data_IF_752926605371
#
_entry.id   IF_752926605371
#
_cell.length_a   1.000
_cell.length_b   1.000
_cell.length_c   1.000
_cell.angle_alpha   90.00
_cell.angle_beta   90.00
_cell.angle_gamma   90.00
#
_symmetry.space_group_name_H-M   'P 1'
#
loop_
_entity.id
_entity.type
_entity.pdbx_description
1 polymer ?
#
# COMPACT_ATOMS: atom_id res chain seq x y z
N UNK A 1 2.50 -3.65 1.42
CA UNK A 1 2.30 -2.44 1.05
C UNK A 1 0.26 -2.48 0.64
N UNK A 2 0.40 -3.12 -0.34
CA UNK A 2 -1.22 -3.91 -0.88
C UNK A 2 -2.37 -3.51 0.42
N UNK A 3 -1.70 -4.60 1.36
CA UNK A 3 -2.72 -5.12 2.85
C UNK A 3 -2.84 -3.59 3.23
N UNK A 4 -1.69 -2.84 3.63
CA UNK A 4 -1.95 -1.91 4.60
C UNK A 4 -2.76 -0.85 4.10
N UNK A 5 -2.52 -0.78 2.37
CA UNK A 5 -3.49 0.42 1.56
C UNK A 5 -5.05 -0.05 1.48
N UNK A 6 -5.07 -1.23 1.54
CA UNK A 6 -6.40 -1.48 1.30
C UNK A 6 -7.25 -1.97 2.95
N UNK A 7 -6.30 -2.29 4.06
CA UNK A 7 -7.05 -2.19 5.34
C UNK A 7 -7.48 -0.52 5.59
N UNK A 8 -6.65 0.74 5.38
CA UNK A 8 -6.31 1.91 5.62
C UNK A 8 -7.67 2.30 5.27
N UNK A 9 -8.16 2.02 3.64
CA UNK A 9 -9.17 2.75 3.25
C UNK A 9 -10.56 1.61 3.41
N UNK A 10 -10.68 0.57 4.20
CA UNK A 10 -11.64 -0.28 4.73
C UNK A 10 -12.16 0.63 5.88
N UNK A 11 -10.76 1.12 6.87
CA UNK A 11 -10.74 1.43 8.83
C UNK A 11 -11.57 3.11 7.79
N UNK A 12 -11.24 3.84 6.75
CA UNK A 12 -11.40 5.20 6.70
C UNK A 12 -13.42 5.03 6.08
N UNK A 13 -13.46 4.08 5.70
CA UNK A 13 -14.79 3.77 5.23
C UNK A 13 -16.13 3.51 6.32
N UNK A 14 -15.39 2.33 6.60
CA UNK A 14 -16.03 1.60 8.55
C UNK A 14 -16.24 3.38 9.32
N UNK A 15 -15.40 3.89 9.37
CA UNK A 15 -15.39 5.52 10.19
C UNK A 15 -16.75 6.58 9.49
N UNK A 16 -16.83 7.00 8.06
CA UNK A 16 -17.81 7.25 7.69
C UNK A 16 -19.28 6.65 8.35
N UNK A 17 -19.36 5.15 7.46
CA UNK A 17 -20.28 4.46 8.67
C UNK A 17 -21.13 4.51 9.78
N UNK A 18 -19.98 4.29 10.73
CA UNK A 18 -19.92 4.47 11.92
C UNK A 18 -20.09 6.22 12.21
N UNK A 19 -20.12 7.16 11.92
CA UNK A 19 -19.95 8.53 12.10
C UNK A 19 -21.55 9.02 11.66
N UNK A 20 -21.81 8.09 10.57
CA UNK A 20 -23.76 8.73 9.57
C UNK A 20 -24.38 8.23 10.79
N UNK A 21 -24.51 6.76 11.34
CA UNK A 21 -25.34 6.26 12.00
C UNK A 21 -25.49 6.82 13.34
N UNK A 22 -24.15 7.55 13.86
CA UNK A 22 -23.82 7.87 15.09
C UNK A 22 -24.64 9.90 15.15
N UNK A 23 -24.36 10.17 14.05
CA UNK A 23 -25.00 11.38 13.90
C UNK A 23 -26.50 11.24 14.17
N UNK A 24 -27.24 10.50 13.28
CA UNK A 24 -28.30 10.17 12.80
C UNK A 24 -29.27 9.77 14.42
N UNK A 25 -28.68 8.77 15.33
CA UNK A 25 -28.59 8.76 16.70
C UNK A 25 -28.69 9.49 17.81
N UNK A 26 -27.77 10.50 17.29
CA UNK A 26 -27.75 11.70 18.40
C UNK A 26 -28.93 12.45 17.82
N UNK A 27 -29.44 12.81 16.54
CA UNK A 27 -30.52 13.61 16.07
C UNK A 27 -31.87 13.18 16.42
N UNK A 28 -32.25 12.02 16.16
CA UNK A 28 -33.41 11.67 16.80
C UNK A 28 -33.87 11.59 18.20
N UNK A 29 -33.69 12.33 19.29
CA UNK A 29 -33.97 12.95 20.13
C UNK A 29 -35.67 12.77 20.93
N UNK A 30 -36.27 12.72 19.41
CA UNK A 30 -37.98 12.42 20.45
C UNK A 30 -38.46 10.98 19.38
N UNK A 31 -38.85 10.14 20.20
CA UNK A 31 -39.79 9.11 20.45
C UNK A 31 -40.26 8.51 19.09
N UNK A 32 -39.64 8.44 17.84
CA UNK A 32 -40.02 7.48 16.87
C UNK A 32 -38.41 6.39 16.42
N UNK A 33 -38.41 5.03 16.71
CA UNK A 33 -37.48 4.16 15.99
C UNK A 33 -37.41 4.35 14.52
N UNK A 34 -36.73 5.58 13.79
CA UNK A 34 -36.28 5.65 12.16
C UNK A 34 -35.12 4.40 12.00
N UNK A 35 -35.54 3.84 10.88
CA UNK A 35 -34.44 2.70 10.42
C UNK A 35 -33.19 3.78 10.32
N UNK A 36 -32.27 3.41 10.60
CA UNK A 36 -30.41 4.04 10.30
C UNK A 36 -30.64 4.15 8.73
N UNK A 37 -30.34 4.68 7.52
CA UNK A 37 -30.36 4.90 6.59
C UNK A 37 -29.07 5.30 6.02
N UNK A 38 -28.50 4.97 5.97
CA UNK A 38 -27.17 4.89 4.98
C UNK A 38 -26.79 5.32 3.58
N UNK A 39 -26.49 6.48 3.16
CA UNK A 39 -26.30 7.42 2.32
C UNK A 39 -25.47 6.57 1.13
N UNK A 40 -25.91 6.34 0.40
CA UNK A 40 -25.87 5.41 -0.50
C UNK A 40 -26.03 6.00 -2.37
N UNK A 41 -25.59 7.54 -2.15
CA UNK A 41 -25.75 8.20 -3.65
C UNK A 41 -24.23 7.98 -4.18
N UNK A 42 -24.25 7.40 -4.83
CA UNK A 42 -22.64 7.53 -5.98
C UNK A 42 -22.22 8.82 -5.97
N UNK A 43 -22.24 9.57 -6.17
CA UNK A 43 -21.64 11.08 -5.85
C UNK A 43 -21.31 11.19 -4.55
N UNK A 44 -21.68 11.06 -3.73
CA UNK A 44 -20.94 11.40 -2.03
C UNK A 44 -20.39 10.09 -1.85
N UNK A 45 -20.55 8.78 -2.50
CA UNK A 45 -19.84 7.80 -2.00
C UNK A 45 -18.29 8.07 -3.09
N UNK A 46 -18.29 8.48 -4.32
CA UNK A 46 -17.02 8.97 -4.74
C UNK A 46 -16.47 9.70 -4.29
N UNK A 47 -16.94 10.91 -3.87
CA UNK A 47 -15.81 12.22 -2.94
C UNK A 47 -15.53 11.46 -1.85
N UNK A 48 -16.02 10.75 -0.81
CA UNK A 48 -15.65 10.32 0.14
C UNK A 48 -14.48 9.15 -0.07
N UNK A 49 -14.62 8.19 -1.65
CA UNK A 49 -13.62 7.32 -1.67
C UNK A 49 -12.18 8.41 -2.11
N UNK A 50 -12.36 8.96 -2.85
CA UNK A 50 -11.53 10.24 -2.41
C UNK A 50 -10.36 10.11 -1.79
N UNK A 51 -11.51 10.79 -0.65
CA UNK A 51 -10.73 10.65 0.53
C UNK A 51 -10.27 10.04 1.50
N UNK A 52 -10.79 8.54 1.17
CA UNK A 52 -10.01 7.62 1.57
C UNK A 52 -8.65 6.82 1.00
N UNK A 53 -8.78 6.88 -0.52
CA UNK A 53 -7.83 6.89 -1.01
C UNK A 53 -6.31 7.96 -1.25
N UNK A 54 -6.75 9.10 -0.42
CA UNK A 54 -5.91 9.81 -0.21
C UNK A 54 -5.11 9.91 1.51
N UNK A 55 -5.97 9.32 2.17
CA UNK A 55 -5.52 9.40 3.66
C UNK A 55 -4.74 7.92 3.44
N UNK A 56 -5.21 6.97 2.81
CA UNK A 56 -4.21 5.19 2.89
C UNK A 56 -2.84 5.97 1.96
N UNK A 57 -2.98 7.05 1.37
CA UNK A 57 -1.73 7.20 0.34
C UNK A 57 -0.83 7.77 1.41
N UNK A 58 -1.32 8.82 2.18
CA UNK A 58 -0.33 8.72 3.47
C UNK A 58 0.19 8.00 4.27
N UNK A 59 -0.89 6.82 5.04
CA UNK A 59 -0.84 5.68 5.84
C UNK A 59 0.54 5.00 4.94
N UNK A 60 0.70 4.92 3.82
CA UNK A 60 1.58 4.08 3.02
C UNK A 60 2.58 4.67 2.65
N UNK A 61 2.74 5.61 2.69
CA UNK A 61 3.49 6.87 2.46
C UNK A 61 4.70 6.98 3.93
N UNK A 62 5.04 5.53 4.39
CA UNK A 62 5.91 5.34 5.50
C UNK A 62 7.20 4.83 5.04
N UNK A 63 8.65 5.72 5.50
CA UNK A 63 9.67 5.30 4.67
C UNK A 63 9.99 3.88 5.37
N UNK A 64 9.71 3.43 6.41
CA UNK A 64 9.95 2.16 7.20
C UNK A 64 9.02 1.06 6.87
N UNK A 65 7.43 1.60 6.36
CA UNK A 65 7.26 0.64 5.83
C UNK A 65 7.66 -0.03 3.91
N UNK A 66 8.14 1.16 3.58
CA UNK A 66 8.37 1.24 2.33
C UNK A 66 10.13 0.09 2.47
N UNK A 67 10.88 0.60 2.84
CA UNK A 67 11.98 -0.37 3.27
C UNK A 67 11.72 -1.91 3.50
N UNK A 68 10.30 -1.76 4.30
CA UNK A 68 10.10 -3.10 4.82
C UNK A 68 9.63 -4.25 3.83
N UNK A 69 9.02 -3.34 2.93
CA UNK A 69 8.45 -3.88 2.22
C UNK A 69 9.57 -4.53 0.46
N UNK A 70 10.90 -3.43 0.12
CA UNK A 70 11.75 -4.19 -0.34
C UNK A 70 12.73 -5.42 -0.03
N UNK A 71 12.64 -5.06 1.37
CA UNK A 71 13.38 -6.38 2.39
C UNK A 71 12.55 -8.00 2.01
N UNK A 72 11.39 -7.73 2.08
CA UNK A 72 10.31 -8.70 1.96
C UNK A 72 10.67 -9.72 0.51
N UNK A 73 10.58 -8.79 -0.32
CA UNK A 73 10.81 -9.22 -1.91
C UNK A 73 12.14 -9.87 -2.13
N UNK A 74 12.52 -11.17 -1.25
CA UNK A 74 13.44 -11.70 -1.71
C UNK A 74 13.93 -13.05 -2.69
N UNK A 75 14.74 -13.39 -2.68
CA UNK A 75 15.64 -14.55 -4.05
C UNK A 75 16.47 -14.67 -2.88
N UNK A 76 16.08 -16.58 -2.48
CA UNK A 76 17.85 -16.97 -1.63
C UNK A 76 18.35 -16.17 -0.63
N UNK A 77 19.25 -16.07 -0.63
CA UNK A 77 20.66 -14.83 0.17
C UNK A 77 19.94 -13.21 -0.45
N UNK A 78 19.34 -12.82 -0.79
CA UNK A 78 19.31 -11.82 -1.75
C UNK A 78 17.63 -11.11 -1.90
N UNK A 79 17.70 -9.41 -1.49
CA UNK A 79 16.39 -8.95 -1.56
C UNK A 79 16.87 -7.42 -2.41
N UNK A 80 15.80 -7.06 -2.43
CA UNK A 80 15.50 -5.67 -3.26
C UNK A 80 15.65 -4.26 -2.28
N UNK A 81 15.84 -4.73 -1.05
CA UNK A 81 16.64 -3.51 -0.43
C UNK A 81 17.93 -2.70 -0.92
N UNK A 82 17.69 -1.05 -0.58
CA UNK A 82 19.12 -0.69 -1.36
C UNK A 82 20.34 -1.03 -0.54
N UNK A 83 20.21 -1.62 0.99
CA UNK A 83 21.36 -2.11 2.09
C UNK A 83 21.39 -3.45 1.10
N UNK A 84 20.95 -4.37 0.50
CA UNK A 84 20.96 -5.33 -0.09
C UNK A 84 21.75 -5.76 -1.27
N UNK A 85 21.54 -4.85 -2.10
CA UNK A 85 21.91 -4.66 -3.35
C UNK A 85 22.80 -3.90 -3.35
N UNK A 86 23.86 -3.07 -2.69
CA UNK A 86 24.80 -2.21 -2.41
C UNK A 86 25.98 -2.51 -1.63
N UNK A 87 25.30 -3.47 -0.76
CA UNK A 87 26.35 -4.48 0.25
C UNK A 87 27.43 -4.85 -0.96
N UNK A 88 28.84 -4.99 -0.26
CA UNK A 88 30.38 -5.67 -0.94
C UNK A 88 29.97 -6.82 -1.40
N UNK A 89 29.20 -7.50 -0.35
CA UNK A 89 28.98 -9.13 -1.18
C UNK A 89 28.28 -9.09 -2.40
N UNK A 90 27.31 -8.63 -2.47
CA UNK A 90 26.48 -8.83 -3.86
C UNK A 90 27.50 -7.75 -4.97
N UNK A 91 27.79 -7.06 -5.08
CA UNK A 91 28.87 -6.09 -5.64
C UNK A 91 29.96 -7.44 -6.14
N UNK A 92 30.47 -8.02 -5.00
CA UNK A 92 31.31 -9.19 -5.40
C UNK A 92 30.86 -10.27 -6.01
N UNK A 93 29.76 -10.33 -6.02
CA UNK A 93 28.88 -11.75 -6.45
C UNK A 93 28.85 -11.48 -8.24
N UNK A 94 28.05 -9.89 -8.34
CA UNK A 94 27.85 -9.13 -9.95
C UNK A 94 28.93 -9.45 -10.13
N UNK A 95 30.27 -8.74 -9.76
CA UNK A 95 31.50 -8.74 -10.64
C UNK A 95 32.02 -10.89 -11.10
N UNK A 96 31.81 -11.36 -10.38
CA UNK A 96 32.11 -12.57 -10.65
C UNK A 96 30.98 -13.15 -11.41
N UNK A 97 30.28 -13.02 -11.73
CA UNK A 97 28.66 -13.13 -12.48
C UNK A 97 29.10 -12.88 -13.76
N UNK A 98 29.43 -11.19 -14.03
CA UNK A 98 30.08 -10.89 -15.51
C UNK A 98 31.35 -11.63 -15.93
N UNK A 99 32.01 -12.49 -15.11
CA UNK A 99 32.77 -13.53 -15.61
C UNK A 99 32.49 -14.84 -16.29
N UNK A 100 31.92 -15.28 -14.85
CA UNK A 100 31.23 -16.60 -15.01
C UNK A 100 30.24 -16.94 -16.17
N UNK A 101 28.90 -16.04 -16.01
CA UNK A 101 27.86 -16.13 -17.17
C UNK A 101 28.01 -14.46 -17.86
N UNK A 102 28.93 -14.14 -18.94
CA UNK A 102 28.91 -12.86 -19.25
C UNK A 102 27.08 -12.68 -20.27
N UNK A 103 26.45 -13.82 -20.67
CA UNK A 103 25.16 -13.98 -21.36
C UNK A 103 24.61 -13.64 -20.25
N UNK A 104 24.18 -13.83 -19.11
CA UNK A 104 23.23 -13.79 -18.19
C UNK A 104 23.58 -12.17 -17.44
N UNK A 105 24.97 -11.95 -17.45
CA UNK A 105 25.28 -10.26 -17.44
C UNK A 105 24.55 -9.39 -17.93
N UNK A 106 25.08 -9.46 -19.20
CA UNK A 106 24.61 -8.93 -20.73
C UNK A 106 23.28 -8.90 -20.68
N UNK A 107 22.15 -9.71 -20.25
CA UNK A 107 21.01 -9.68 -20.22
C UNK A 107 20.68 -8.74 -18.75
N UNK A 108 21.19 -8.51 -17.92
CA UNK A 108 20.79 -7.63 -16.75
C UNK A 108 20.85 -6.56 -16.97
N UNK A 109 22.15 -5.71 -17.76
CA UNK A 109 22.51 -5.01 -18.37
C UNK A 109 21.56 -4.34 -19.67
N UNK A 110 20.79 -4.76 -20.34
CA UNK A 110 20.26 -4.52 -21.30
C UNK A 110 18.97 -4.36 -20.98
N UNK A 111 18.35 -2.52 -21.01
CA UNK A 111 17.18 -1.98 -20.21
C UNK A 111 16.22 -2.55 -21.23
N UNK A 112 16.35 -3.18 -22.10
CA UNK A 112 14.79 -3.61 -22.66
C UNK A 112 13.87 -4.77 -22.19
N UNK A 113 13.85 -4.39 -20.53
CA UNK A 113 12.96 -4.59 -19.76
C UNK A 113 11.73 -3.87 -19.85
N UNK A 114 10.36 -3.89 -20.71
CA UNK A 114 9.37 -3.02 -20.72
C UNK A 114 9.39 -1.50 -20.50
#
# INVERSE_FOLDING_TARGET
IQRVLKHSMKHSAHCDIVKEAADQLLEDREDEVKEIRLESKVGLLRDRALGWLVKAYHDINNPELIKKAFQLCRVHDYDLSHECLTKLSTLRALTVLKITHPNLYAKLIDDNTY
#
